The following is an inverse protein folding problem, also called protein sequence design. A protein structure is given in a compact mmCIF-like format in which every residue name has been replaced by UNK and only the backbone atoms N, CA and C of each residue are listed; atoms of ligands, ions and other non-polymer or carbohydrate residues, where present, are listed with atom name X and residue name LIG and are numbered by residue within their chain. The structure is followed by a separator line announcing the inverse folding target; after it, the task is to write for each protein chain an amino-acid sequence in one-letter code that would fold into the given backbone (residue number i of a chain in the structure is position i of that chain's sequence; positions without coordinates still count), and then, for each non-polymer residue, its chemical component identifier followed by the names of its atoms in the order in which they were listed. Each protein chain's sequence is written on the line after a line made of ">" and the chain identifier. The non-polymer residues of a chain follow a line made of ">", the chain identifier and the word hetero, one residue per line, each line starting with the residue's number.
data_IF_736524067955
#
_entry.id   IF_736524067955
#
_cell.length_a   1.000
_cell.length_b   1.000
_cell.length_c   1.000
_cell.angle_alpha   90.00
_cell.angle_beta   90.00
_cell.angle_gamma   90.00
#
_symmetry.space_group_name_H-M   'P 1'
#
loop_
_entity.id
_entity.type
_entity.pdbx_description
1 polymer ?
#
# COMPACT_ATOMS: atom_id res chain seq x y z
N UNK A 1 -7.34 -19.87 11.93
CA UNK A 1 -7.50 -18.80 11.16
C UNK A 1 -6.88 -19.63 9.91
N UNK A 2 -5.75 -20.11 9.91
CA UNK A 2 -4.85 -20.16 8.40
C UNK A 2 -5.91 -20.99 7.36
N UNK A 3 -6.72 -21.75 8.18
CA UNK A 3 -7.58 -22.72 6.78
C UNK A 3 -8.51 -21.91 6.23
N UNK A 4 -9.08 -20.80 7.28
CA UNK A 4 -10.23 -19.96 6.88
C UNK A 4 -9.36 -18.67 5.82
N UNK A 5 -7.99 -18.86 5.77
CA UNK A 5 -6.88 -17.64 4.93
C UNK A 5 -7.19 -18.48 3.88
N UNK A 6 -6.32 -19.20 3.33
CA UNK A 6 -6.57 -20.08 2.98
C UNK A 6 -7.70 -20.43 1.52
N UNK A 7 -8.95 -21.14 2.14
CA UNK A 7 -9.78 -20.97 1.64
C UNK A 7 -10.55 -19.40 1.13
N UNK A 8 -10.39 -18.46 1.80
CA UNK A 8 -11.14 -17.09 1.67
C UNK A 8 -10.00 -16.38 0.27
N UNK A 9 -8.90 -17.03 0.41
CA UNK A 9 -8.07 -16.11 -0.61
C UNK A 9 -8.42 -17.13 -2.41
N UNK A 10 -7.99 -18.18 -2.50
CA UNK A 10 -9.25 -19.37 -3.43
C UNK A 10 -10.18 -19.07 -3.89
N UNK A 11 -11.12 -18.81 -2.93
CA UNK A 11 -12.39 -18.76 -3.27
C UNK A 11 -12.51 -17.00 -3.98
N UNK A 12 -12.09 -16.40 -3.39
CA UNK A 12 -11.87 -15.06 -3.99
C UNK A 12 -11.61 -14.99 -4.85
N UNK A 13 -10.49 -15.11 -5.30
CA UNK A 13 -9.68 -15.04 -6.79
C UNK A 13 -10.32 -15.94 -8.22
N UNK A 14 -11.08 -16.83 -7.42
CA UNK A 14 -11.95 -18.35 -8.44
C UNK A 14 -12.64 -17.20 -8.64
N UNK A 15 -13.83 -16.39 -7.73
CA UNK A 15 -14.84 -15.79 -8.16
C UNK A 15 -14.39 -14.22 -9.45
N UNK A 16 -13.19 -14.02 -8.97
CA UNK A 16 -12.31 -12.79 -9.91
C UNK A 16 -12.45 -13.59 -11.44
N UNK A 17 -11.51 -14.99 -11.08
CA UNK A 17 -11.91 -15.41 -12.73
C UNK A 17 -12.73 -16.28 -12.99
N UNK A 18 -14.07 -15.90 -12.78
CA UNK A 18 -15.07 -16.34 -13.04
C UNK A 18 -15.97 -14.82 -13.87
N UNK A 19 -15.70 -13.49 -13.76
CA UNK A 19 -16.21 -12.11 -14.01
C UNK A 19 -16.04 -12.31 -15.70
N UNK A 20 -17.04 -11.80 -16.15
CA UNK A 20 -17.33 -11.66 -17.59
C UNK A 20 -15.82 -10.87 -18.34
N UNK A 21 -15.58 -11.00 -18.86
CA UNK A 21 -13.95 -10.37 -19.84
C UNK A 21 -12.54 -10.99 -19.31
N UNK A 22 -12.79 -11.57 -17.98
CA UNK A 22 -11.92 -12.40 -17.62
C UNK A 22 -10.76 -12.96 -18.57
N UNK A 23 -9.34 -12.28 -19.23
CA UNK A 23 -8.79 -12.63 -20.66
C UNK A 23 -7.95 -13.70 -19.81
N UNK A 24 -7.18 -13.90 -18.78
CA UNK A 24 -6.20 -14.79 -18.30
C UNK A 24 -6.48 -15.89 -17.75
N UNK A 25 -5.20 -16.93 -18.13
CA UNK A 25 -5.32 -18.27 -17.80
C UNK A 25 -6.03 -18.36 -16.28
N UNK A 26 -7.01 -19.25 -16.10
CA UNK A 26 -7.51 -19.53 -14.91
C UNK A 26 -7.31 -20.96 -14.03
N UNK A 27 -7.21 -20.56 -12.74
CA UNK A 27 -6.31 -22.01 -12.11
C UNK A 27 -7.11 -23.27 -12.68
N UNK A 28 -8.47 -23.69 -13.28
CA UNK A 28 -9.16 -24.19 -13.48
C UNK A 28 -8.54 -25.80 -14.39
N UNK A 29 -8.03 -24.58 -15.40
CA UNK A 29 -7.50 -24.92 -16.79
C UNK A 29 -5.80 -25.48 -16.11
N UNK A 30 -5.20 -25.04 -14.87
CA UNK A 30 -3.52 -25.06 -14.91
C UNK A 30 -3.39 -26.88 -14.76
N UNK A 31 -2.15 -27.05 -16.34
CA UNK A 31 -1.82 -28.55 -15.80
C UNK A 31 -0.56 -28.56 -14.63
N UNK A 32 -0.47 -29.64 -14.27
CA UNK A 32 0.43 -29.22 -13.31
C UNK A 32 1.95 -29.90 -13.50
N UNK A 33 2.91 -28.83 -13.22
CA UNK A 33 3.98 -29.08 -13.50
C UNK A 33 4.84 -28.24 -14.95
N UNK A 34 3.53 -27.08 -14.83
CA UNK A 34 3.66 -25.96 -15.93
C UNK A 34 3.95 -25.05 -15.24
N UNK A 35 4.27 -23.81 -16.30
CA UNK A 35 4.41 -22.46 -15.30
C UNK A 35 3.23 -21.47 -14.57
N UNK A 36 3.28 -21.25 -13.41
CA UNK A 36 1.71 -21.15 -12.84
C UNK A 36 1.46 -19.63 -13.30
N UNK A 37 0.42 -19.81 -14.45
CA UNK A 37 0.00 -18.04 -15.31
C UNK A 37 -1.12 -17.62 -14.49
N UNK A 38 -1.82 -18.64 -13.97
CA UNK A 38 -3.26 -18.19 -13.52
C UNK A 38 -3.03 -16.93 -12.16
N UNK A 39 -4.28 -16.23 -11.71
CA UNK A 39 -4.26 -15.35 -10.97
C UNK A 39 -3.37 -15.25 -9.80
N UNK A 40 -2.78 -15.04 -8.84
CA UNK A 40 -2.55 -15.10 -7.23
C UNK A 40 -2.62 -14.32 -6.32
N UNK A 41 -2.81 -14.68 -5.46
CA UNK A 41 -2.62 -13.55 -3.96
C UNK A 41 -1.73 -14.20 -2.74
N UNK A 42 -1.84 -13.39 -1.75
CA UNK A 42 -1.42 -13.71 -0.77
C UNK A 42 -2.16 -12.90 0.18
N UNK A 43 -2.00 -13.92 1.44
CA UNK A 43 -2.68 -13.10 3.11
C UNK A 43 -1.64 -13.44 3.80
N UNK A 44 -1.64 -12.53 4.60
CA UNK A 44 -1.11 -12.19 5.91
C UNK A 44 -1.37 -11.76 7.40
N UNK A 45 -1.78 -12.02 8.26
CA UNK A 45 -2.37 -11.93 9.40
C UNK A 45 -1.45 -11.96 10.58
N UNK A 46 -1.20 -10.98 11.64
CA UNK A 46 -0.56 -10.70 12.38
C UNK A 46 -0.99 -10.67 14.00
N UNK A 47 -0.85 -10.98 15.23
CA UNK A 47 -1.10 -10.78 16.36
C UNK A 47 -0.61 -9.37 16.63
N UNK A 48 -1.09 -8.46 16.91
CA UNK A 48 -0.90 -6.99 17.21
C UNK A 48 -0.01 -6.82 18.46
N UNK A 49 -0.47 -7.65 19.18
CA UNK A 49 0.33 -7.51 20.94
C UNK A 49 1.77 -8.41 20.70
N UNK A 50 2.08 -9.37 19.94
CA UNK A 50 3.08 -10.37 19.88
C UNK A 50 3.79 -10.27 19.16
N UNK A 51 3.10 -9.76 17.74
CA UNK A 51 3.97 -9.91 16.40
C UNK A 51 3.56 -11.23 15.80
N UNK A 52 3.33 -12.23 16.14
CA UNK A 52 3.00 -13.71 15.83
C UNK A 52 2.34 -13.37 14.40
N UNK A 53 2.67 -14.36 13.96
CA UNK A 53 2.36 -14.87 12.39
C UNK A 53 0.72 -15.68 12.67
N UNK A 54 -0.42 -15.16 13.21
CA UNK A 54 -1.82 -16.05 12.93
C UNK A 54 -2.29 -16.73 11.44
N UNK A 55 -2.04 -16.08 10.41
CA UNK A 55 -2.34 -16.91 9.23
C UNK A 55 -1.09 -16.39 8.09
N UNK A 56 -0.42 -17.03 7.11
CA UNK A 56 0.37 -16.68 6.46
C UNK A 56 -0.14 -17.46 4.90
N UNK A 57 -0.58 -17.42 4.06
CA UNK A 57 -0.85 -17.88 2.62
C UNK A 57 0.31 -17.17 1.45
N UNK A 58 0.70 -17.93 1.39
CA UNK A 58 1.83 -17.19 0.07
C UNK A 58 1.56 -17.31 -1.60
N UNK A 59 0.43 -17.79 -1.47
CA UNK A 59 -0.20 -18.19 -2.95
C UNK A 59 -1.24 -19.32 -2.66
N UNK A 60 -1.91 -19.40 -4.07
CA UNK A 60 -3.21 -20.45 -4.22
C UNK A 60 -2.76 -21.72 -4.08
N UNK A 61 -1.85 -22.69 -4.43
CA UNK A 61 -1.36 -23.63 -4.17
C UNK A 61 0.49 -24.03 -4.61
N UNK A 62 0.77 -24.17 -3.41
CA UNK A 62 2.31 -24.39 -2.84
C UNK A 62 2.83 -25.37 -3.85
N UNK A 63 2.07 -26.74 -4.51
CA UNK A 63 2.49 -27.50 -5.25
C UNK A 63 2.51 -27.13 -6.81
N UNK A 64 1.75 -25.96 -7.01
CA UNK A 64 1.85 -25.42 -8.29
C UNK A 64 3.12 -24.05 -8.89
N UNK A 65 3.36 -23.38 -7.01
CA UNK A 65 4.37 -22.05 -6.87
C UNK A 65 4.34 -22.36 -5.84
N UNK A 66 5.99 -22.54 -5.55
CA UNK A 66 6.72 -22.19 -3.96
C UNK A 66 6.58 -20.50 -3.52
N UNK A 67 6.84 -20.16 -4.77
CA UNK A 67 6.86 -18.58 -4.03
C UNK A 67 6.06 -18.22 -3.44
N UNK A 68 6.61 -17.57 -2.51
CA UNK A 68 5.60 -16.93 -1.29
C UNK A 68 5.47 -15.57 -1.46
N UNK A 69 4.37 -14.67 -1.66
CA UNK A 69 4.43 -13.97 -2.10
C UNK A 69 4.31 -12.88 -0.86
N UNK A 70 4.22 -13.34 0.35
CA UNK A 70 4.60 -13.02 1.44
C UNK A 70 5.58 -12.17 1.95
N UNK A 71 6.48 -12.88 1.60
CA UNK A 71 8.20 -12.29 1.89
C UNK A 71 8.60 -11.84 0.65
N UNK A 72 8.43 -12.33 -0.66
CA UNK A 72 9.35 -12.12 -1.76
C UNK A 72 8.86 -11.42 -3.13
N UNK A 73 7.24 -11.47 -2.93
CA UNK A 73 6.45 -10.36 -3.89
C UNK A 73 6.81 -8.58 -3.47
N UNK A 74 7.88 -8.05 -3.87
CA UNK A 74 7.85 -6.69 -3.99
C UNK A 74 7.02 -5.92 -4.67
N UNK A 75 5.95 -5.31 -4.21
CA UNK A 75 5.29 -4.35 -5.46
C UNK A 75 5.18 -2.91 -4.62
N UNK A 76 4.78 -2.28 -5.52
CA UNK A 76 4.88 -0.80 -5.48
C UNK A 76 3.58 -0.64 -4.30
N UNK A 77 4.05 -0.10 -3.12
CA UNK A 77 3.23 0.65 -1.61
C UNK A 77 2.15 1.25 -1.91
N UNK A 78 1.90 2.31 -2.96
CA UNK A 78 0.89 3.32 -3.73
C UNK A 78 0.62 3.84 -2.13
N UNK A 79 -1.12 4.28 -2.36
CA UNK A 79 -1.63 4.38 -1.15
C UNK A 79 -1.64 4.13 0.49
N UNK A 80 -1.60 3.03 0.05
CA UNK A 80 -1.31 1.70 1.53
C UNK A 80 -0.27 2.93 2.21
N UNK A 81 0.92 3.62 1.80
CA UNK A 81 1.83 4.39 2.81
C UNK A 81 1.07 5.51 3.26
N UNK A 82 0.31 5.83 2.66
CA UNK A 82 -0.51 7.48 3.02
C UNK A 82 -1.09 7.58 4.38
N UNK A 83 -0.87 6.16 5.25
CA UNK A 83 -1.57 6.51 6.75
C UNK A 83 -0.07 7.04 7.51
N UNK A 84 1.30 6.48 7.22
CA UNK A 84 2.47 6.91 7.82
C UNK A 84 2.93 8.07 7.47
N UNK A 85 2.55 9.02 6.15
CA UNK A 85 2.84 10.27 5.73
C UNK A 85 1.78 10.92 6.56
N UNK A 86 0.63 10.72 6.59
CA UNK A 86 -0.62 11.58 7.70
C UNK A 86 0.07 11.27 9.10
N UNK A 87 -0.25 10.54 9.79
CA UNK A 87 0.44 10.21 11.29
C UNK A 87 1.88 11.22 11.56
N UNK A 88 3.09 10.90 10.16
CA UNK A 88 4.27 11.59 10.60
C UNK A 88 4.03 13.40 10.53
N UNK A 89 2.44 13.66 9.63
CA UNK A 89 2.44 15.40 9.96
C UNK A 89 1.48 15.22 11.26
N UNK A 90 0.92 14.64 11.49
CA UNK A 90 -0.03 15.11 12.71
C UNK A 90 1.12 14.85 13.89
N UNK A 91 2.18 14.26 13.85
CA UNK A 91 2.89 14.44 15.03
C UNK A 91 4.04 15.38 15.61
N UNK A 92 4.59 15.44 14.16
CA UNK A 92 5.86 16.42 14.07
C UNK A 92 4.82 17.98 13.81
N UNK A 93 3.69 18.17 13.15
CA UNK A 93 3.62 19.48 12.97
C UNK A 93 2.50 20.03 13.15
N UNK A 94 1.70 19.22 14.60
CA UNK A 94 0.18 19.57 15.05
C UNK A 94 -0.51 19.71 14.38
N UNK A 95 -0.82 19.15 12.97
CA UNK A 95 -1.51 19.26 11.90
C UNK A 95 -3.23 18.39 12.73
N UNK A 96 -4.07 19.06 12.93
CA UNK A 96 -5.20 18.11 12.73
C UNK A 96 -6.15 17.86 12.14
N UNK A 97 -7.02 16.70 12.13
CA UNK A 97 -7.66 15.66 11.13
C UNK A 97 -8.56 16.53 10.68
N UNK A 98 -9.22 17.47 11.41
CA UNK A 98 -10.11 18.43 10.82
C UNK A 98 -9.39 19.52 9.92
N UNK A 99 -8.17 19.98 10.38
CA UNK A 99 -7.22 21.32 9.61
C UNK A 99 -7.41 20.80 8.11
N UNK A 100 -7.35 22.15 7.38
CA UNK A 100 -8.20 22.45 6.10
C UNK A 100 -7.10 22.21 5.54
N UNK A 101 -6.45 21.34 4.08
CA UNK A 101 -5.48 21.22 2.83
C UNK A 101 -6.07 21.30 2.20
N UNK A 102 -5.56 21.98 0.89
CA UNK A 102 -5.93 22.41 -0.14
C UNK A 102 -5.61 20.59 -1.02
N UNK A 103 -6.75 20.36 -1.90
CA UNK A 103 -6.97 19.67 -2.82
C UNK A 103 -6.56 19.92 -4.68
N UNK A 104 -5.93 21.34 -4.89
CA UNK A 104 -6.24 21.94 -6.24
C UNK A 104 -4.52 21.24 -6.67
N UNK A 105 -4.96 21.31 -8.02
CA UNK A 105 -3.91 21.16 -8.86
C UNK A 105 -2.19 20.95 -7.95
N UNK A 106 -1.35 20.48 -8.37
CA UNK A 106 0.03 20.53 -7.28
C UNK A 106 0.99 20.48 -8.92
N UNK A 107 2.08 21.88 -8.74
CA UNK A 107 2.87 21.03 -9.62
C UNK A 107 4.48 20.99 -8.74
N UNK A 108 5.10 20.14 -8.93
CA UNK A 108 6.73 19.80 -8.18
C UNK A 108 8.20 20.19 -9.01
N UNK A 109 8.77 20.35 -8.86
CA UNK A 109 10.08 20.10 -9.37
C UNK A 109 10.98 19.57 -8.10
N UNK A 110 12.16 18.47 -8.29
CA UNK A 110 12.51 18.14 -7.41
C UNK A 110 13.91 18.02 -7.75
N UNK A 111 15.13 18.99 -7.26
CA UNK A 111 16.16 18.96 -7.79
C UNK A 111 16.69 19.47 -8.91
N UNK A 112 15.76 20.63 -9.60
CA UNK A 112 15.72 20.72 -11.15
C UNK A 112 15.76 19.72 -11.82
N UNK A 113 14.99 18.47 -11.64
CA UNK A 113 14.33 17.58 -12.10
C UNK A 113 13.10 18.35 -13.14
N UNK A 114 12.22 17.38 -14.20
CA UNK A 114 11.36 17.51 -14.88
C UNK A 114 9.91 17.86 -13.90
N UNK A 115 8.93 18.87 -14.20
CA UNK A 115 8.05 19.32 -13.64
C UNK A 115 7.05 18.33 -13.29
N UNK A 116 6.85 17.32 -12.41
CA UNK A 116 5.76 16.70 -11.71
C UNK A 116 4.56 17.33 -10.96
N UNK A 117 3.38 16.95 -11.78
CA UNK A 117 1.77 17.27 -11.43
C UNK A 117 1.30 16.07 -11.54
N UNK A 118 1.04 15.93 -10.10
CA UNK A 118 0.26 14.30 -9.93
C UNK A 118 -1.14 14.51 -9.90
N UNK A 119 -2.07 13.69 -10.04
CA UNK A 119 -3.26 13.41 -10.57
C UNK A 119 -4.42 12.81 -9.11
N UNK A 120 -5.29 13.39 -9.13
CA UNK A 120 -6.06 12.64 -7.98
C UNK A 120 -6.45 11.14 -8.81
N UNK A 121 -6.89 9.94 -8.41
CA UNK A 121 -7.61 8.64 -9.24
C UNK A 121 -8.92 9.16 -10.09
N UNK A 122 -9.67 9.84 -9.53
CA UNK A 122 -10.84 10.12 -10.28
C UNK A 122 -10.84 11.44 -11.46
N UNK A 123 -9.43 11.87 -11.11
CA UNK A 123 -9.08 13.13 -12.19
C UNK A 123 -9.57 14.65 -11.34
N UNK A 124 -10.40 14.52 -10.71
CA UNK A 124 -10.92 15.57 -10.10
C UNK A 124 -10.10 16.38 -9.22
N UNK A 125 -10.29 17.67 -8.52
CA UNK A 125 -10.20 18.60 -7.31
C UNK A 125 -11.01 19.37 -5.99
N UNK A 126 -10.90 19.55 -5.47
CA UNK A 126 -12.23 19.47 -4.57
C UNK A 126 -11.81 20.83 -3.64
N UNK A 127 -10.70 21.40 -3.99
CA UNK A 127 -10.22 22.75 -3.39
C UNK A 127 -10.10 22.57 -1.49
N UNK A 128 -10.49 23.04 -0.73
CA UNK A 128 -9.86 23.48 0.78
C UNK A 128 -10.73 22.42 1.45
N UNK A 129 -10.33 21.37 1.98
CA UNK A 129 -10.70 20.11 2.62
C UNK A 129 -10.26 19.82 3.76
N UNK A 130 -11.14 19.37 5.10
CA UNK A 130 -10.12 18.89 6.03
C UNK A 130 -9.32 17.63 5.58
N UNK A 131 -8.03 18.00 6.62
CA UNK A 131 -7.27 16.72 6.13
C UNK A 131 -7.53 15.23 6.20
N UNK A 132 -8.09 14.80 7.12
CA UNK A 132 -8.70 13.96 7.22
C UNK A 132 -9.60 13.25 5.90
N UNK A 133 -10.31 13.65 5.21
CA UNK A 133 -10.76 13.77 4.00
C UNK A 133 -9.78 12.92 2.75
N UNK A 134 -8.50 14.03 2.72
CA UNK A 134 -7.42 13.87 2.10
C UNK A 134 -6.89 12.33 2.66
N UNK A 135 -6.69 11.85 3.59
CA UNK A 135 -6.89 10.34 4.30
C UNK A 135 -8.20 9.34 3.45
N UNK A 136 -9.25 9.50 3.94
CA UNK A 136 -10.30 8.63 3.67
C UNK A 136 -10.43 8.83 2.50
N UNK A 137 -10.15 9.76 0.84
CA UNK A 137 -10.69 9.47 -0.63
C UNK A 137 -9.27 9.32 -1.03
N UNK A 138 -8.47 9.06 -0.32
CA UNK A 138 -7.41 8.73 -0.97
C UNK A 138 -6.43 10.07 -2.23
N UNK A 139 -6.43 11.47 -1.49
CA UNK A 139 -6.50 12.15 -2.46
C UNK A 139 -4.81 12.68 -2.55
N UNK A 140 -4.25 12.47 -4.02
CA UNK A 140 -2.80 12.51 -4.06
C UNK A 140 -2.33 13.77 -3.84
N UNK A 141 -3.43 15.05 -4.35
CA UNK A 141 -2.99 16.40 -3.90
C UNK A 141 -2.74 16.30 -2.63
N UNK A 142 -3.56 16.33 -1.92
CA UNK A 142 -3.72 16.41 -0.35
C UNK A 142 -2.74 15.59 0.33
N UNK A 143 -2.19 14.35 0.14
CA UNK A 143 -0.93 13.59 0.10
C UNK A 143 0.38 14.04 0.08
N UNK A 144 0.60 15.03 -0.73
CA UNK A 144 1.68 15.01 -1.04
C UNK A 144 1.86 16.43 -0.01
N UNK A 145 0.60 17.69 -0.20
CA UNK A 145 0.80 18.76 0.89
C UNK A 145 1.13 18.67 2.32
N UNK A 146 0.18 17.52 2.58
CA UNK A 146 0.58 17.09 4.47
C UNK A 146 1.45 16.57 4.00
N UNK A 147 2.20 15.47 3.35
CA UNK A 147 3.49 14.66 3.47
C UNK A 147 4.62 16.39 3.39
N UNK A 148 4.78 16.86 2.74
CA UNK A 148 5.31 18.37 2.87
C UNK A 148 5.23 18.69 4.37
N UNK A 149 4.10 19.05 4.46
CA UNK A 149 4.09 19.83 6.11
C UNK A 149 4.95 18.80 7.21
N UNK A 150 5.08 18.09 6.97
CA UNK A 150 5.23 16.75 7.94
C UNK A 150 6.85 16.63 7.42
N UNK A 151 7.55 16.91 6.71
CA UNK A 151 8.63 17.04 6.20
C UNK A 151 9.25 15.94 5.23
N UNK A 152 9.86 16.12 4.27
CA UNK A 152 10.59 14.46 3.30
C UNK A 152 11.38 13.80 4.25
N UNK A 153 12.08 14.14 5.14
CA UNK A 153 12.95 13.75 6.05
C UNK A 153 12.46 12.78 7.29
N UNK A 154 11.52 13.18 7.89
CA UNK A 154 10.91 12.97 8.99
C UNK A 154 10.03 11.42 8.10
N UNK A 155 9.33 11.46 6.92
CA UNK A 155 8.75 10.65 6.28
C UNK A 155 9.75 9.35 6.19
N UNK A 156 10.85 9.51 5.37
CA UNK A 156 11.91 8.38 5.42
C UNK A 156 12.70 8.14 6.23
N UNK A 157 12.70 8.57 7.61
CA UNK A 157 13.03 8.36 8.29
C UNK A 157 12.29 7.19 9.29
N UNK A 158 10.91 7.72 9.41
CA UNK A 158 9.71 6.48 9.63
C UNK A 158 9.72 5.57 8.82
N UNK A 159 9.83 5.74 7.45
CA UNK A 159 9.71 4.60 6.53
C UNK A 159 11.08 3.30 7.06
N UNK A 160 12.40 4.28 7.19
CA UNK A 160 13.40 3.08 7.64
C UNK A 160 13.09 2.22 8.75
N UNK A 161 12.89 2.79 10.00
CA UNK A 161 12.45 3.03 10.82
C UNK A 161 11.37 1.54 11.21
N UNK A 162 10.22 1.54 10.27
CA UNK A 162 9.48 0.62 9.80
C UNK A 162 10.12 -0.62 8.71
N UNK A 163 11.21 -0.39 8.06
CA UNK A 163 11.65 -1.47 7.44
C UNK A 163 11.19 -1.71 6.38
N UNK A 164 10.97 -0.56 5.99
CA UNK A 164 10.35 -0.56 4.52
C UNK A 164 11.43 -0.77 3.17
N UNK A 165 12.36 -0.61 3.48
CA UNK A 165 13.20 -1.14 2.46
C UNK A 165 14.05 0.28 1.84
N UNK A 166 14.54 0.02 0.33
CA UNK A 166 14.59 1.76 -0.61
C UNK A 166 13.65 2.57 -0.15
N UNK A 167 14.26 3.58 0.18
CA UNK A 167 13.44 4.91 0.51
C UNK A 167 13.90 5.56 -0.67
N UNK A 168 12.61 6.39 -1.67
CA UNK A 168 13.35 7.09 -2.66
C UNK A 168 12.98 8.95 -1.97
N UNK A 169 14.35 10.07 -2.39
CA UNK A 169 14.82 11.04 -1.67
C UNK A 169 13.66 11.83 -3.02
N UNK A 170 12.86 12.21 -3.08
CA UNK A 170 11.68 12.97 -3.64
C UNK A 170 10.19 12.63 -3.00
N UNK A 171 9.39 13.74 -3.88
CA UNK A 171 8.12 13.84 -3.24
C UNK A 171 7.23 12.53 -3.53
N UNK A 172 7.69 11.79 -4.11
CA UNK A 172 7.16 10.74 -4.93
C UNK A 172 6.77 9.65 -3.43
N UNK A 173 7.39 9.59 -2.66
CA UNK A 173 7.37 8.46 -1.45
C UNK A 173 6.21 9.30 -0.75
N UNK A 174 5.50 10.50 -1.01
CA UNK A 174 4.25 10.76 -0.04
C UNK A 174 2.85 9.96 -0.82
N UNK A 175 3.37 9.23 -1.98
CA UNK A 175 2.20 8.58 -2.49
C UNK A 175 2.69 6.76 -2.89
N UNK A 176 3.69 6.70 -1.61
CA UNK A 176 4.57 5.44 -2.00
C UNK A 176 4.82 4.40 -2.97
N UNK A 177 5.77 5.50 -4.16
CA UNK A 177 6.20 5.27 -5.40
C UNK A 177 7.76 4.33 -4.78
N UNK A 178 7.44 3.60 -3.83
CA UNK A 178 8.86 2.12 -4.13
C UNK A 178 7.84 1.03 -3.65
N UNK A 179 9.02 0.25 -3.77
CA UNK A 179 8.46 -1.21 -3.89
C UNK A 179 8.68 -2.20 -2.10
N UNK A 180 7.82 -2.94 -1.58
CA UNK A 180 8.06 -3.58 -0.29
C UNK A 180 7.32 -4.78 -0.21
N UNK A 181 7.40 -5.96 0.39
CA UNK A 181 6.38 -7.17 0.57
C UNK A 181 5.48 -6.49 1.67
N UNK A 182 4.24 -7.90 1.15
CA UNK A 182 3.42 -7.59 1.98
C UNK A 182 3.37 -7.83 3.36
N UNK A 183 4.53 -8.46 3.79
CA UNK A 183 5.02 -8.84 5.44
C UNK A 183 5.51 -7.30 5.97
N UNK A 184 5.95 -6.45 5.40
CA UNK A 184 6.51 -5.00 5.81
C UNK A 184 5.67 -4.52 5.97
N UNK A 185 4.89 -4.45 5.03
CA UNK A 185 3.32 -3.74 5.31
C UNK A 185 2.80 -3.83 6.56
N UNK A 186 2.13 -4.91 6.40
CA UNK A 186 1.74 -5.80 7.88
C UNK A 186 1.74 -5.40 8.64
N UNK A 187 3.17 -5.50 9.20
CA UNK A 187 3.83 -5.36 9.76
C UNK A 187 4.44 -3.88 10.92
N UNK A 188 4.50 -3.16 9.58
CA UNK A 188 4.56 -1.50 9.52
C UNK A 188 2.91 -0.70 10.21
N UNK A 189 2.02 -1.33 9.55
CA UNK A 189 0.53 -1.02 9.90
C UNK A 189 0.26 -1.57 11.33
N UNK A 190 1.02 -2.48 12.02
CA UNK A 190 0.33 -2.73 13.51
C UNK A 190 0.87 -1.53 14.70
N UNK A 191 1.69 -0.53 14.19
CA UNK A 191 1.89 0.72 14.51
C UNK A 191 0.82 1.40 15.42
N UNK A 192 -0.77 1.54 14.53
CA UNK A 192 -1.52 2.01 14.51
C UNK A 192 -2.47 1.40 15.59
N UNK A 193 -2.04 0.10 15.93
CA UNK A 193 -2.98 -0.83 16.67
C UNK A 193 -1.92 -1.17 18.14
N UNK A 194 -0.51 -0.89 18.58
CA UNK A 194 -0.01 -1.04 19.47
C UNK A 194 0.08 0.27 20.23
N UNK A 195 0.00 0.72 21.58
CA UNK A 195 0.27 1.76 22.19
C UNK A 195 1.64 1.57 22.58
#
# INVERSE_FOLDING_TARGET
>A
LQASAEKSLDSHLTKIESRPGFQHPKKSVHQRGKATRYLQGAVVSLDNSSGAILAMVGGRSFGDSAFNRVYRARRQVGSTFKPFVYANAFETTGLLPGAYVNDDPIRLSHNGGPVWSPQNSDGTFTGLQPSAIGLIRSRNTMSIRVGQLGGINNVRELARTLKFGEIPDSPVIYLGAFETTPMTVTSAMSIFATK
#
